data_IF_187866899255
#
_entry.id   IF_187866899255
#
_cell.length_a   1.000
_cell.length_b   1.000
_cell.length_c   1.000
_cell.angle_alpha   90.00
_cell.angle_beta   90.00
_cell.angle_gamma   90.00
#
_symmetry.space_group_name_H-M   'P 1'
#
loop_
_entity.id
_entity.type
_entity.pdbx_description
1 polymer ?
#
# COMPACT_ATOMS: atom_id res chain seq x y z
N UNK A 1 31.55 1.03 -0.60
CA UNK A 1 30.66 0.13 0.64
C UNK A 1 29.27 0.70 -0.20
N UNK A 2 28.45 -0.21 0.13
CA UNK A 2 27.05 -0.65 0.03
C UNK A 2 26.24 -0.50 0.98
N UNK A 3 25.69 0.30 1.25
CA UNK A 3 24.92 0.83 2.55
C UNK A 3 23.38 0.39 2.38
N UNK A 4 23.12 -0.31 3.29
CA UNK A 4 21.40 -0.80 3.02
C UNK A 4 20.52 1.22 3.15
N UNK A 5 19.99 1.02 2.23
CA UNK A 5 19.16 2.23 1.93
C UNK A 5 17.54 2.06 2.35
N UNK A 6 16.92 1.67 3.63
CA UNK A 6 15.69 1.50 4.09
C UNK A 6 15.04 3.01 3.40
N UNK A 7 15.63 4.00 3.24
CA UNK A 7 14.81 5.14 2.87
C UNK A 7 14.53 5.14 1.85
N UNK A 8 15.33 4.52 0.35
CA UNK A 8 14.80 4.19 -0.73
C UNK A 8 14.38 3.21 -1.38
N UNK A 9 13.76 2.05 -0.45
CA UNK A 9 12.94 1.84 -0.43
C UNK A 9 11.28 2.22 -0.30
N UNK A 10 11.72 3.34 1.07
CA UNK A 10 10.31 3.69 1.24
C UNK A 10 10.00 4.75 0.60
N UNK A 11 10.51 5.38 -0.45
CA UNK A 11 10.54 6.70 -1.03
C UNK A 11 10.15 6.01 -2.52
N UNK A 12 10.60 4.80 -2.80
CA UNK A 12 9.83 3.80 -4.28
C UNK A 12 8.48 3.50 -3.89
N UNK A 13 8.32 3.16 -2.51
CA UNK A 13 6.85 2.97 -2.29
C UNK A 13 6.10 4.44 -2.47
N UNK A 14 6.18 5.21 -1.60
CA UNK A 14 5.28 6.35 -1.72
C UNK A 14 5.40 7.17 -3.06
N UNK A 15 6.58 6.80 -4.22
CA UNK A 15 6.68 7.38 -5.30
C UNK A 15 5.50 6.34 -6.18
N UNK A 16 5.39 5.20 -5.69
CA UNK A 16 4.53 4.35 -6.73
C UNK A 16 2.72 4.84 -6.20
N UNK A 17 2.61 5.26 -5.22
CA UNK A 17 1.70 5.72 -4.58
C UNK A 17 1.08 6.85 -4.73
N UNK A 18 1.86 7.77 -5.06
CA UNK A 18 2.00 9.04 -5.56
C UNK A 18 1.12 9.05 -7.25
N UNK A 19 2.03 8.22 -7.96
CA UNK A 19 1.77 8.23 -9.14
C UNK A 19 0.23 7.22 -9.58
N UNK A 20 0.15 6.47 -8.55
CA UNK A 20 -1.44 5.82 -9.00
C UNK A 20 -2.24 6.47 -8.29
N UNK A 21 -2.15 7.87 -7.65
CA UNK A 21 -2.59 9.18 -7.11
C UNK A 21 -3.52 8.95 -6.17
N UNK A 22 -2.89 8.18 -4.94
CA UNK A 22 -3.25 8.13 -3.63
C UNK A 22 -2.31 9.19 -2.96
N UNK A 23 -2.61 9.82 -1.88
CA UNK A 23 -2.54 11.20 -1.22
C UNK A 23 -2.31 10.60 0.65
N UNK A 24 -1.52 10.63 1.12
CA UNK A 24 -1.14 10.42 2.22
C UNK A 24 -1.83 10.81 3.41
N UNK A 25 -2.54 10.17 4.04
CA UNK A 25 -3.85 10.92 5.43
C UNK A 25 -3.15 10.43 6.55
N UNK A 26 -3.04 9.58 7.39
CA UNK A 26 -2.60 9.34 8.45
C UNK A 26 -1.50 8.49 8.64
N UNK A 27 -0.68 8.24 9.96
CA UNK A 27 0.08 6.72 10.35
C UNK A 27 -1.10 6.46 11.87
N UNK A 28 -0.88 5.20 12.36
CA UNK A 28 -1.70 5.11 13.44
C UNK A 28 -1.10 3.96 13.48
N UNK A 29 -0.82 3.88 15.18
CA UNK A 29 -0.40 3.01 16.45
C UNK A 29 -1.50 2.03 16.75
N UNK A 30 -1.63 0.80 16.21
CA UNK A 30 -2.55 -0.15 16.66
C UNK A 30 -1.96 -1.01 17.77
N UNK A 31 -2.64 -0.84 19.01
CA UNK A 31 -1.84 -1.22 20.45
C UNK A 31 -2.99 -2.69 20.52
N UNK A 32 -2.16 -4.08 20.43
CA UNK A 32 -2.95 -5.25 20.65
C UNK A 32 -2.26 -5.96 21.16
N UNK A 33 -2.47 -5.92 23.00
CA UNK A 33 -1.76 -6.49 24.25
C UNK A 33 -2.46 -7.78 24.10
N UNK A 34 -1.54 -8.63 24.92
CA UNK A 34 -0.09 -8.82 24.61
C UNK A 34 0.66 -8.81 23.08
N UNK A 35 0.34 -8.56 21.91
CA UNK A 35 0.86 -8.83 20.91
C UNK A 35 1.80 -7.53 20.86
N UNK A 36 2.61 -7.34 19.65
CA UNK A 36 3.21 -6.38 18.89
C UNK A 36 2.37 -5.44 19.04
N UNK A 37 2.27 -3.87 18.70
CA UNK A 37 1.83 -2.98 18.43
C UNK A 37 2.21 -2.96 16.80
N UNK A 38 0.91 -2.57 15.86
CA UNK A 38 1.57 -2.44 14.55
C UNK A 38 1.07 -0.94 13.95
N UNK A 39 1.92 -0.56 12.78
CA UNK A 39 1.41 0.69 12.76
C UNK A 39 0.69 0.77 11.31
N UNK A 40 -0.37 1.12 10.76
CA UNK A 40 -1.24 1.45 10.06
C UNK A 40 -1.32 2.92 9.51
N UNK A 41 -0.41 2.74 8.10
CA UNK A 41 -0.17 4.01 7.42
C UNK A 41 -1.52 4.42 6.07
N UNK A 42 -2.44 5.22 6.30
CA UNK A 42 -3.50 5.48 5.02
C UNK A 42 -3.47 6.43 4.37
N UNK A 43 -3.58 5.69 3.19
CA UNK A 43 -3.43 6.80 1.73
C UNK A 43 -4.94 6.69 1.33
N UNK A 44 -5.57 7.43 0.38
CA UNK A 44 -6.57 7.96 0.18
C UNK A 44 -6.41 8.16 -1.46
N UNK A 45 -7.54 7.43 -2.51
CA UNK A 45 -7.41 8.28 -3.51
C UNK A 45 -9.02 8.42 -4.21
N UNK A 46 -9.34 9.51 -3.19
CA UNK A 46 -10.97 10.01 -2.97
C UNK A 46 -11.65 9.90 -4.46
N UNK A 47 -10.85 10.44 -5.26
CA UNK A 47 -11.40 10.66 -6.47
C UNK A 47 -11.71 9.44 -7.32
N UNK A 48 -11.02 8.50 -6.83
CA UNK A 48 -11.87 6.71 -7.47
C UNK A 48 -12.05 5.87 -6.30
N UNK A 49 -12.44 6.73 -5.07
CA UNK A 49 -12.93 5.82 -4.27
C UNK A 49 -12.33 4.47 -3.78
N UNK A 50 -10.89 4.98 -3.37
CA UNK A 50 -10.16 3.49 -2.65
C UNK A 50 -9.05 4.19 -1.97
N UNK A 51 -9.08 3.12 -1.09
CA UNK A 51 -8.12 3.48 0.24
C UNK A 51 -7.19 2.28 0.73
N UNK A 52 -6.13 2.85 0.60
CA UNK A 52 -4.86 1.73 0.68
C UNK A 52 -4.54 2.06 2.02
N UNK A 53 -4.12 0.94 2.96
CA UNK A 53 -3.31 1.29 3.98
C UNK A 53 -2.00 0.42 3.96
N UNK A 54 -0.96 0.51 4.43
CA UNK A 54 0.69 0.09 4.37
C UNK A 54 0.31 -0.62 6.04
N UNK A 55 0.44 -1.58 6.03
CA UNK A 55 0.83 -2.15 7.34
C UNK A 55 1.85 -3.41 8.07
N UNK A 56 2.31 -2.06 8.63
CA UNK A 56 3.66 -2.77 9.49
C UNK A 56 3.39 -3.43 10.59
N UNK A 57 3.81 -4.88 10.77
CA UNK A 57 3.36 -5.32 11.88
C UNK A 57 4.40 -6.34 12.31
N UNK A 58 4.50 -7.51 13.16
CA UNK A 58 5.25 -8.53 13.40
C UNK A 58 4.47 -10.12 13.17
N UNK A 59 5.67 -10.93 12.87
CA UNK A 59 5.10 -12.26 12.70
C UNK A 59 5.55 -13.05 14.20
N UNK A 60 5.08 -13.74 14.73
CA UNK A 60 5.66 -14.40 15.88
C UNK A 60 5.82 -15.93 15.82
N UNK A 61 7.10 -16.87 15.89
CA UNK A 61 7.33 -18.03 15.78
C UNK A 61 8.13 -18.50 16.73
N UNK A 62 7.99 -19.50 16.61
CA UNK A 62 8.99 -20.15 17.75
C UNK A 62 10.94 -20.73 17.02
N UNK A 63 11.66 -19.81 18.11
CA UNK A 63 12.92 -20.65 17.37
C UNK A 63 13.19 -22.66 17.39
N UNK A 64 14.38 -22.71 17.70
CA UNK A 64 14.77 -24.18 17.70
C UNK A 64 14.58 -24.70 19.17
N UNK A 65 14.92 -23.63 20.35
CA UNK A 65 15.19 -23.90 21.90
C UNK A 65 13.53 -23.13 21.91
N UNK A 66 12.25 -23.21 21.17
CA UNK A 66 11.08 -23.04 21.63
C UNK A 66 11.50 -21.14 22.13
N UNK A 67 12.30 -20.35 21.53
CA UNK A 67 12.01 -19.34 22.07
C UNK A 67 11.10 -18.57 21.07
N UNK A 68 10.67 -17.64 21.48
CA UNK A 68 9.78 -16.39 20.82
C UNK A 68 10.50 -15.60 19.73
N UNK A 69 10.22 -15.56 18.51
CA UNK A 69 10.72 -14.63 17.46
C UNK A 69 9.96 -13.97 16.75
N UNK A 70 10.21 -12.76 16.90
CA UNK A 70 9.40 -11.53 16.05
C UNK A 70 9.89 -11.92 14.48
N UNK A 71 9.22 -11.68 13.71
CA UNK A 71 9.71 -11.12 12.30
C UNK A 71 8.93 -10.21 11.64
N UNK A 72 9.90 -9.38 11.49
CA UNK A 72 9.14 -8.11 10.54
C UNK A 72 7.94 -8.55 9.63
N UNK A 73 6.85 -7.83 9.18
CA UNK A 73 6.03 -8.25 7.38
C UNK A 73 5.16 -6.41 7.75
N UNK A 74 5.12 -6.42 6.28
CA UNK A 74 4.56 -5.37 5.41
C UNK A 74 3.92 -5.84 4.77
N UNK A 75 2.56 -5.62 4.49
CA UNK A 75 1.32 -5.73 3.69
C UNK A 75 1.27 -4.27 3.26
N UNK A 76 0.66 -4.46 2.20
CA UNK A 76 -0.80 -3.42 1.18
C UNK A 76 -2.25 -3.84 1.67
N UNK A 77 -2.88 -3.88 1.92
CA UNK A 77 -4.46 -3.53 2.43
C UNK A 77 -5.08 -2.61 1.26
N UNK A 78 -5.63 -2.88 -0.16
CA UNK A 78 -6.44 -1.87 -1.13
C UNK A 78 -8.16 -1.69 -0.92
N UNK A 79 -8.78 -1.28 -0.28
CA UNK A 79 -10.61 -1.37 0.08
C UNK A 79 -10.39 -0.38 -1.14
N UNK A 80 -11.83 -0.89 -1.20
CA UNK A 80 -12.97 -0.24 -2.52
C UNK A 80 -13.92 0.42 -1.43
N UNK A 81 -14.02 1.61 -1.14
CA UNK A 81 -14.84 2.40 -0.74
C UNK A 81 -16.45 2.29 -0.86
N UNK A 82 -16.47 1.74 -1.54
CA UNK A 82 -18.01 2.00 -1.89
C UNK A 82 -18.71 0.28 -1.68
N UNK A 83 -17.70 -0.93 -2.14
CA UNK A 83 -18.49 -1.84 -2.24
C UNK A 83 -18.08 -2.29 -0.54
N UNK A 84 -16.57 -1.70 -0.28
CA UNK A 84 -15.90 -2.14 0.94
C UNK A 84 -15.15 -3.68 1.31
N UNK A 85 -14.84 -4.05 -0.09
CA UNK A 85 -13.77 -5.10 -0.12
C UNK A 85 -12.79 -4.76 -0.23
N UNK A 86 -12.23 -5.77 0.30
CA UNK A 86 -10.28 -5.57 0.31
C UNK A 86 -9.37 -6.87 -0.03
N UNK A 87 -8.92 -6.33 -0.85
CA UNK A 87 -7.82 -7.40 -1.49
C UNK A 87 -6.02 -6.85 -0.17
N UNK A 88 -5.50 -7.83 -0.15
CA UNK A 88 -4.55 -7.22 0.76
C UNK A 88 -2.85 -8.36 0.16
N UNK A 89 -1.70 -7.99 -0.01
CA UNK A 89 -1.01 -8.37 -1.08
C UNK A 89 0.00 -7.82 -0.37
N UNK A 90 1.66 -8.55 -0.67
CA UNK A 90 2.82 -8.15 -0.26
C UNK A 90 3.30 -6.86 -1.29
N UNK A 91 4.25 -6.20 -0.11
CA UNK A 91 5.04 -4.89 -1.06
C UNK A 91 5.15 -5.15 -2.22
N UNK A 92 5.79 -6.47 -2.64
CA UNK A 92 6.39 -7.06 -3.95
C UNK A 92 5.24 -7.01 -4.94
N UNK A 93 4.11 -7.59 -4.42
CA UNK A 93 3.33 -7.71 -5.30
C UNK A 93 2.46 -6.62 -5.74
N UNK A 94 2.32 -5.70 -4.67
CA UNK A 94 1.90 -3.99 -5.09
C UNK A 94 2.69 -3.54 -5.92
N UNK A 95 4.25 -3.16 -5.77
CA UNK A 95 4.84 -2.93 -6.47
C UNK A 95 4.85 -3.39 -8.40
N UNK A 96 4.77 -4.59 -8.59
CA UNK A 96 4.54 -4.94 -9.59
C UNK A 96 3.12 -4.02 -10.22
N UNK A 97 2.02 -4.15 -9.88
CA UNK A 97 0.79 -3.42 -10.07
C UNK A 97 1.28 -2.23 -10.92
N UNK A 98 0.88 -2.27 -12.26
CA UNK A 98 0.81 -1.13 -13.23
C UNK A 98 -0.30 -0.37 -12.92
N UNK A 99 -1.47 -0.59 -12.36
CA UNK A 99 -3.04 0.14 -12.22
C UNK A 99 -3.41 -0.51 -10.95
N UNK A 100 -4.35 0.24 -10.71
CA UNK A 100 -5.71 -0.10 -9.66
C UNK A 100 -7.03 0.02 -10.57
N UNK A 101 -7.89 -1.26 -10.29
CA UNK A 101 -9.33 -0.75 -10.93
C UNK A 101 -10.72 -0.53 -10.02
N UNK A 102 -11.69 0.13 -9.78
CA UNK A 102 -12.44 -0.09 -8.57
C UNK A 102 -13.57 -0.49 -8.89
N UNK A 103 -14.34 -0.77 -8.18
CA UNK A 103 -15.77 -1.30 -8.45
C UNK A 103 -16.40 -0.91 -9.38
N UNK A 104 -16.43 0.35 -9.74
CA UNK A 104 -16.80 1.31 -10.66
C UNK A 104 -16.31 1.10 -12.32
N UNK A 105 -15.52 0.42 -12.52
CA UNK A 105 -14.20 0.15 -13.45
C UNK A 105 -13.65 0.96 -14.16
N UNK A 106 -13.46 2.31 -12.82
CA UNK A 106 -12.37 3.16 -13.12
C UNK A 106 -11.54 2.85 -12.86
N UNK A 107 -10.50 2.78 -13.91
CA UNK A 107 -8.72 2.24 -13.59
C UNK A 107 -8.22 3.65 -13.66
N UNK A 108 -7.43 3.45 -12.66
CA UNK A 108 -6.27 4.49 -12.46
C UNK A 108 -4.70 4.32 -12.11
N UNK A 109 -3.69 4.66 -13.01
CA UNK A 109 -4.19 5.94 -13.00
C UNK A 109 -4.43 5.87 -14.62
N UNK A 110 -4.87 6.94 -15.27
CA UNK A 110 -5.00 7.05 -16.04
C UNK A 110 -4.77 6.59 -17.39
N UNK A 111 -5.13 5.90 -18.20
CA UNK A 111 -4.12 6.14 -19.71
C UNK A 111 -4.38 7.26 -20.21
N UNK A 112 -2.67 7.25 -20.44
CA UNK A 112 -2.17 8.53 -20.99
C UNK A 112 -2.85 8.93 -22.44
N UNK A 113 -2.83 7.73 -23.06
CA UNK A 113 -3.74 7.50 -24.37
C UNK A 113 -4.92 8.49 -24.60
N UNK A 114 -6.00 8.02 -23.61
CA UNK A 114 -7.37 8.90 -23.57
C UNK A 114 -6.41 10.63 -23.24
N UNK A 115 -5.82 10.88 -22.10
CA UNK A 115 -5.78 12.22 -21.83
C UNK A 115 -5.04 12.98 -23.13
N UNK A 116 -4.13 12.44 -23.67
CA UNK A 116 -3.53 13.06 -25.23
C UNK A 116 -4.78 12.55 -25.79
N UNK A 117 -5.62 11.82 -26.64
CA UNK A 117 -6.27 12.01 -27.36
C UNK A 117 -7.47 13.60 -27.20
N UNK A 118 -7.96 13.65 -25.58
CA UNK A 118 -8.71 14.86 -25.39
C UNK A 118 -7.99 16.17 -25.85
N UNK A 119 -6.76 16.33 -25.65
CA UNK A 119 -5.69 17.19 -25.63
C UNK A 119 -5.39 17.78 -27.26
N UNK A 120 -5.79 17.04 -27.75
CA UNK A 120 -5.44 16.62 -29.22
C UNK A 120 -6.86 17.07 -30.36
N UNK A 121 -7.72 17.24 -29.44
CA UNK A 121 -8.96 17.54 -30.21
C UNK A 121 -9.49 18.67 -30.04
N UNK A 122 -8.25 19.76 -29.27
CA UNK A 122 -8.64 21.11 -29.54
C UNK A 122 -8.23 21.88 -30.86
#
# INVERSE_FOLDING_TARGET
>A
MKVLDFTKETDELENKLIKLGFHYQSTDKEERPPKPARLITTWANVMNGVTLQIIDTYDECRGENYELITIPRKYVRITDDCTNISVTMSVEEFMELERITNSNGSTFPRPETSFKRITNEN
#
